data_IF_620024647217
#
_entry.id   IF_620024647217
#
_cell.length_a   1.000
_cell.length_b   1.000
_cell.length_c   1.000
_cell.angle_alpha   90.00
_cell.angle_beta   90.00
_cell.angle_gamma   90.00
#
_symmetry.space_group_name_H-M   'P 1'
#
loop_
_entity.id
_entity.type
_entity.pdbx_description
1 polymer ?
#
# COMPACT_ATOMS: atom_id res chain seq x y z
N UNK A 1 -3.39 8.64 -11.74
CA UNK A 1 -4.78 8.01 -11.17
C UNK A 1 -4.68 7.28 -9.68
N UNK A 2 -3.98 6.16 -9.47
CA UNK A 2 -3.89 6.16 -8.34
C UNK A 2 -3.31 6.02 -7.26
N UNK A 3 -1.82 6.99 -7.66
CA UNK A 3 -0.62 7.53 -7.32
C UNK A 3 -1.92 9.11 -6.28
N UNK A 4 -2.19 9.63 -7.04
CA UNK A 4 -2.88 10.60 -6.71
C UNK A 4 -3.85 10.40 -5.59
N UNK A 5 -4.74 9.47 -6.03
CA UNK A 5 -5.85 8.82 -4.80
C UNK A 5 -5.29 8.39 -3.93
N UNK A 6 -4.41 7.82 -3.46
CA UNK A 6 -3.44 7.41 -2.34
C UNK A 6 -3.01 8.33 -1.92
N UNK A 7 -1.90 9.21 -2.48
CA UNK A 7 -1.74 10.58 -1.64
C UNK A 7 -3.13 11.68 -0.88
N UNK A 8 -4.35 11.72 -1.76
CA UNK A 8 -5.70 12.23 -1.35
C UNK A 8 -5.86 11.80 0.02
N UNK A 9 -5.87 10.52 -0.30
CA UNK A 9 -6.47 9.34 1.12
C UNK A 9 -5.79 9.70 2.67
N UNK A 10 -4.28 9.78 2.09
CA UNK A 10 -3.53 9.81 3.27
C UNK A 10 -3.60 11.28 3.87
N UNK A 11 -3.59 12.52 3.11
CA UNK A 11 -3.61 13.22 3.30
C UNK A 11 -4.63 13.89 4.16
N UNK A 12 -6.10 13.00 4.14
CA UNK A 12 -7.48 13.41 4.63
C UNK A 12 -7.22 12.36 6.20
N UNK A 13 -6.44 11.21 5.82
CA UNK A 13 -5.73 10.41 7.50
C UNK A 13 -4.99 11.31 7.80
N UNK A 14 -4.01 11.95 7.80
CA UNK A 14 -3.26 13.09 8.42
C UNK A 14 -3.98 14.12 8.70
N UNK A 15 -5.00 14.48 8.52
CA UNK A 15 -5.81 15.50 9.18
C UNK A 15 -6.78 15.30 10.42
N UNK A 16 -7.08 14.04 9.86
CA UNK A 16 -7.83 13.38 10.89
C UNK A 16 -7.18 12.99 12.57
N UNK A 17 -5.52 12.13 12.20
CA UNK A 17 -4.80 11.92 13.22
C UNK A 17 -4.36 13.61 13.65
N UNK A 18 -4.26 14.71 13.08
CA UNK A 18 -4.05 16.00 13.78
C UNK A 18 -5.36 16.46 14.78
N UNK A 19 -6.12 16.06 14.92
CA UNK A 19 -7.25 16.61 15.20
C UNK A 19 -7.25 15.53 17.04
N UNK A 20 -6.48 14.77 16.71
CA UNK A 20 -6.23 13.72 18.18
C UNK A 20 -5.32 14.65 19.26
N UNK A 21 -6.05 14.51 20.92
CA UNK A 21 -4.97 15.06 21.67
C UNK A 21 -3.63 15.14 21.69
N UNK A 22 -2.77 15.69 22.00
CA UNK A 22 -1.37 14.91 21.82
C UNK A 22 -0.94 14.02 22.51
N UNK A 23 -1.70 13.58 23.72
CA UNK A 23 -1.20 12.55 24.41
C UNK A 23 -1.78 11.47 24.29
N UNK A 24 -2.25 11.22 22.87
CA UNK A 24 -2.68 10.04 22.28
C UNK A 24 -2.18 10.50 20.69
N UNK A 25 -1.49 11.41 20.83
CA UNK A 25 -1.33 11.17 18.88
C UNK A 25 -0.41 10.58 18.18
N UNK A 26 -1.23 9.80 17.10
CA UNK A 26 -0.05 8.62 16.66
C UNK A 26 -1.15 7.12 16.54
N UNK A 27 -2.02 7.15 17.90
CA UNK A 27 -2.36 5.99 17.59
C UNK A 27 -3.63 5.57 16.22
N UNK A 28 -4.50 6.94 16.03
CA UNK A 28 -5.28 6.67 14.74
C UNK A 28 -4.27 6.72 13.31
N UNK A 29 -2.79 6.88 13.04
CA UNK A 29 -2.04 6.83 12.29
C UNK A 29 -1.75 5.35 12.39
N UNK A 30 -1.39 4.88 13.03
CA UNK A 30 -1.15 3.49 13.52
C UNK A 30 -1.79 2.15 13.08
N UNK A 31 -3.23 2.54 13.54
CA UNK A 31 -4.33 1.93 13.35
C UNK A 31 -4.91 1.93 11.72
N UNK A 32 -4.60 3.17 11.38
CA UNK A 32 -4.94 3.06 9.61
C UNK A 32 -3.73 2.51 8.67
N UNK A 33 -2.57 2.15 8.87
CA UNK A 33 -1.84 1.66 8.72
C UNK A 33 -1.53 -0.07 8.60
N UNK A 34 -1.88 -0.26 9.98
CA UNK A 34 -2.23 -1.68 10.19
C UNK A 34 -3.77 -2.25 9.89
N UNK A 35 -4.74 -1.31 9.90
CA UNK A 35 -5.76 -1.48 8.67
C UNK A 35 -4.83 -1.92 6.99
N UNK A 36 -4.58 -0.51 6.52
CA UNK A 36 -3.66 -0.99 4.90
C UNK A 36 -3.14 -2.55 4.66
N UNK A 37 -2.38 -2.61 5.84
CA UNK A 37 -1.52 -3.67 6.12
C UNK A 37 -1.88 -4.91 6.13
N UNK A 38 -3.17 -5.33 6.69
CA UNK A 38 -4.25 -6.36 6.45
C UNK A 38 -4.95 -6.66 5.23
N UNK A 39 -5.66 -5.40 4.37
CA UNK A 39 -6.47 -5.38 3.16
C UNK A 39 -4.74 -5.96 2.27
N UNK A 40 -3.54 -5.66 2.54
CA UNK A 40 -2.59 -6.16 1.98
C UNK A 40 -2.60 -7.47 1.82
N UNK A 41 -2.30 -8.45 3.15
CA UNK A 41 -2.37 -9.29 3.60
C UNK A 41 -3.84 -10.31 2.96
N UNK A 42 -4.88 -9.67 3.13
CA UNK A 42 -5.69 -10.49 2.65
C UNK A 42 -5.62 -10.83 1.19
N UNK A 43 -5.57 -9.45 0.23
CA UNK A 43 -5.03 -9.53 -1.46
C UNK A 43 -4.35 -10.42 -1.67
N UNK A 44 -2.84 -10.70 -1.40
CA UNK A 44 -2.03 -11.34 -1.11
C UNK A 44 -1.86 -12.85 -1.37
N UNK A 45 -3.29 -13.51 -0.08
CA UNK A 45 -3.66 -14.65 0.75
C UNK A 45 -4.55 -15.21 -0.83
N UNK A 46 -5.62 -13.90 -1.11
CA UNK A 46 -6.15 -14.41 -2.20
C UNK A 46 -5.48 -14.43 -3.46
N UNK A 47 -4.96 -14.10 -4.03
CA UNK A 47 -3.63 -14.57 -5.20
C UNK A 47 -2.88 -15.29 -5.05
N UNK A 48 -2.26 -15.70 -4.10
CA UNK A 48 -1.50 -16.43 -3.41
C UNK A 48 -2.15 -17.99 -3.49
N UNK A 49 -3.43 -18.32 -2.74
CA UNK A 49 -3.81 -19.52 -3.15
C UNK A 49 -4.75 -19.44 -4.16
N UNK A 50 -5.35 -18.64 -4.84
CA UNK A 50 -6.59 -18.85 -5.90
C UNK A 50 -5.74 -18.81 -7.28
N UNK A 51 -4.33 -18.37 -7.51
CA UNK A 51 -3.56 -18.00 -8.55
C UNK A 51 -2.34 -19.09 -8.81
N UNK A 52 -2.25 -20.67 -8.04
CA UNK A 52 -1.05 -21.23 -8.12
C UNK A 52 -1.79 -22.49 -8.53
N UNK A 53 -2.70 -22.25 -9.16
CA UNK A 53 -2.82 -24.06 -10.07
C UNK A 53 -1.60 -23.99 -11.08
N UNK A 54 -1.48 -25.58 -11.94
CA UNK A 54 -0.79 -25.59 -12.86
C UNK A 54 -0.42 -24.56 -13.75
N UNK A 55 -0.96 -23.68 -14.34
CA UNK A 55 -1.23 -23.21 -15.57
C UNK A 55 -0.28 -21.64 -15.00
N UNK A 56 -0.11 -21.80 -13.77
CA UNK A 56 1.14 -20.43 -13.18
C UNK A 56 1.76 -20.89 -11.96
N UNK A 57 2.29 -22.21 -12.85
CA UNK A 57 3.68 -23.01 -11.84
C UNK A 57 3.21 -23.65 -10.06
N UNK A 58 2.22 -23.01 -10.18
CA UNK A 58 1.72 -24.25 -8.56
C UNK A 58 1.31 -25.69 -8.59
N UNK A 59 1.05 -26.10 -7.62
CA UNK A 59 0.74 -27.55 -7.14
C UNK A 59 -0.86 -27.83 -6.72
N UNK A 60 -1.37 -26.77 -7.06
CA UNK A 60 -3.05 -27.22 -6.61
C UNK A 60 -3.89 -27.21 -8.12
N UNK A 61 -4.38 -28.01 -8.52
CA UNK A 61 -5.36 -28.97 -9.01
C UNK A 61 -6.46 -27.97 -9.27
N UNK A 62 -6.76 -26.49 -8.79
CA UNK A 62 -7.81 -25.58 -9.15
C UNK A 62 -7.10 -24.52 -8.98
N UNK A 63 -7.11 -23.57 -9.72
CA UNK A 63 -7.01 -22.10 -10.44
C UNK A 63 -8.10 -20.85 -10.77
N UNK A 64 -8.28 -20.14 -10.44
CA UNK A 64 -9.16 -18.89 -10.83
C UNK A 64 -8.35 -18.70 -12.09
N UNK A 65 -9.35 -18.23 -13.52
CA UNK A 65 -8.82 -17.42 -14.21
C UNK A 65 -8.60 -15.78 -14.22
N UNK A 66 -7.64 -15.44 -14.88
CA UNK A 66 -7.59 -14.03 -14.30
C UNK A 66 -8.64 -12.94 -14.70
N UNK A 67 -9.56 -13.22 -15.25
CA UNK A 67 -11.06 -12.67 -15.52
C UNK A 67 -11.62 -12.66 -14.20
N UNK A 68 -11.80 -13.95 -13.81
CA UNK A 68 -12.49 -14.25 -12.46
C UNK A 68 -11.86 -13.61 -10.96
N UNK A 69 -10.89 -13.84 -10.89
CA UNK A 69 -10.34 -12.69 -9.99
C UNK A 69 -10.65 -11.28 -9.87
N UNK A 70 -10.39 -10.73 -11.18
CA UNK A 70 -10.57 -9.20 -11.24
C UNK A 70 -11.82 -8.72 -10.66
N UNK A 71 -12.81 -10.19 -11.50
CA UNK A 71 -14.38 -9.64 -10.88
C UNK A 71 -14.38 -10.09 -9.19
N UNK A 72 -14.16 -10.88 -8.84
CA UNK A 72 -13.49 -11.38 -7.84
C UNK A 72 -13.31 -10.25 -6.59
N UNK A 73 -12.10 -8.96 -6.97
CA UNK A 73 -11.87 -7.89 -6.45
C UNK A 73 -12.54 -6.77 -6.73
N UNK A 74 -13.30 -6.83 -8.08
CA UNK A 74 -14.27 -5.54 -8.47
C UNK A 74 -15.22 -5.67 -7.03
N UNK A 75 -16.18 -6.88 -6.81
CA UNK A 75 -16.94 -7.56 -6.23
C UNK A 75 -16.61 -6.92 -4.86
N UNK A 76 -15.11 -7.33 -4.05
CA UNK A 76 -14.48 -7.05 -2.36
C UNK A 76 -15.32 -5.50 -2.74
N UNK A 77 -14.62 -4.70 -3.55
CA UNK A 77 -14.15 -3.39 -3.29
C UNK A 77 -15.71 -2.42 -3.56
N UNK A 78 -16.64 -3.03 -4.51
CA UNK A 78 -17.62 -1.94 -4.49
C UNK A 78 -18.24 -1.43 -3.35
N UNK A 79 -18.30 -2.13 -2.12
CA UNK A 79 -18.40 -1.52 -0.92
C UNK A 79 -18.06 -0.55 -0.42
N UNK A 80 -16.95 -0.25 -0.73
CA UNK A 80 -15.93 1.07 -0.51
C UNK A 80 -17.09 2.24 -0.91
N UNK A 81 -17.30 1.82 -2.12
CA UNK A 81 -18.10 3.26 -2.75
C UNK A 81 -19.40 3.86 -1.46
N UNK A 82 -20.24 2.96 -1.08
CA UNK A 82 -21.18 3.49 -0.07
C UNK A 82 -20.49 4.03 0.64
N UNK A 83 -19.25 3.25 1.53
CA UNK A 83 -18.74 3.50 2.69
C UNK A 83 -18.06 4.91 2.64
N UNK A 84 -17.71 5.23 1.15
CA UNK A 84 -16.91 6.71 0.71
C UNK A 84 -17.89 7.62 1.33
N UNK A 85 -19.57 7.64 0.61
CA UNK A 85 -20.10 8.78 0.27
C UNK A 85 -21.19 8.64 1.72
N UNK A 86 -21.35 7.74 2.65
CA UNK A 86 -22.22 7.53 3.53
C UNK A 86 -21.33 8.28 5.05
N UNK A 87 -20.08 8.26 5.08
CA UNK A 87 -18.86 7.82 6.02
C UNK A 87 -18.02 8.96 6.28
N UNK A 88 -17.54 9.83 4.80
CA UNK A 88 -16.53 11.20 4.79
C UNK A 88 -17.98 12.06 4.34
N UNK A 89 -17.90 12.71 5.53
CA UNK A 89 -18.39 14.03 5.76
C UNK A 89 -17.44 15.44 5.44
N UNK A 90 -16.97 15.55 4.33
CA UNK A 90 -15.80 16.58 3.86
C UNK A 90 -16.68 18.00 4.81
N UNK A 91 -15.22 18.99 4.99
CA UNK A 91 -16.51 20.13 5.41
C UNK A 91 -15.94 20.70 4.24
N UNK A 92 -16.83 21.99 3.76
CA UNK A 92 -16.17 22.63 2.67
C UNK A 92 -14.95 24.02 2.66
N UNK A 93 -13.83 23.28 2.30
CA UNK A 93 -12.54 24.26 2.27
C UNK A 93 -13.10 25.29 1.12
N UNK A 94 -12.31 26.53 1.58
CA UNK A 94 -12.65 27.67 0.51
C UNK A 94 -11.38 27.45 -0.80
N UNK A 95 -11.88 27.83 -1.97
CA UNK A 95 -11.39 27.64 -3.26
C UNK A 95 -9.95 28.30 -2.67
N UNK A 96 -8.72 27.38 -3.35
CA UNK A 96 -7.80 27.27 -3.18
C UNK A 96 -6.95 28.24 -4.10
N UNK A 97 -6.52 29.40 -4.23
CA UNK A 97 -5.38 30.29 -5.10
C UNK A 97 -4.22 29.19 -6.06
N UNK A 98 -4.38 28.76 -7.15
CA UNK A 98 -3.81 27.81 -7.58
C UNK A 98 -2.30 28.53 -7.50
N UNK A 99 -2.17 30.07 -7.76
CA UNK A 99 -0.89 30.54 -7.95
C UNK A 99 0.23 30.59 -6.41
N UNK A 100 -0.56 30.81 -5.38
CA UNK A 100 -0.33 30.99 -4.20
C UNK A 100 0.00 29.37 -3.73
N UNK A 101 -0.70 28.06 -4.04
CA UNK A 101 -0.54 27.28 -3.72
C UNK A 101 0.65 26.17 -4.52
N UNK A 102 1.27 26.75 -5.55
CA UNK A 102 1.92 26.35 -6.30
C UNK A 102 3.41 26.86 -5.98
N UNK A 103 3.27 28.11 -5.10
CA UNK A 103 4.50 29.20 -4.42
C UNK A 103 5.01 28.43 -3.00
N UNK A 104 3.76 27.82 -2.24
CA UNK A 104 3.87 27.10 -1.27
C UNK A 104 4.60 26.06 -1.32
N UNK A 105 4.29 25.36 -2.16
CA UNK A 105 4.71 24.02 -2.27
C UNK A 105 5.93 24.08 -2.79
N UNK A 106 6.35 25.02 -3.69
CA UNK A 106 7.77 25.39 -3.93
C UNK A 106 8.85 25.95 -3.41
N UNK A 107 7.90 26.81 -2.21
CA UNK A 107 9.08 26.85 -0.82
C UNK A 107 9.23 25.86 0.21
N UNK A 108 7.98 24.40 0.05
CA UNK A 108 7.96 23.63 0.94
C UNK A 108 8.90 22.39 0.55
N UNK A 109 9.34 22.65 -0.82
CA UNK A 109 9.82 21.51 -1.59
C UNK A 109 11.64 22.28 -1.47
N UNK A 110 11.75 23.26 -1.42
CA UNK A 110 12.91 24.23 -0.97
C UNK A 110 13.67 24.16 0.13
N UNK A 111 12.68 23.47 1.20
CA UNK A 111 12.76 23.42 2.38
C UNK A 111 13.83 22.39 3.06
N UNK A 112 14.47 22.23 4.15
CA UNK A 112 15.89 21.92 4.55
C UNK A 112 15.66 20.09 5.03
N UNK A 113 14.44 20.02 5.17
CA UNK A 113 13.30 19.14 6.06
C UNK A 113 13.01 17.79 4.45
N UNK A 114 12.58 18.67 3.47
CA UNK A 114 12.12 18.14 2.53
C UNK A 114 13.00 17.51 0.75
N UNK A 115 13.88 18.27 0.99
CA UNK A 115 15.11 18.04 0.00
C UNK A 115 16.05 16.86 0.56
N UNK A 116 16.21 16.86 1.98
CA UNK A 116 16.84 16.03 2.65
C UNK A 116 16.14 14.30 2.11
N UNK A 117 14.64 14.16 2.55
CA UNK A 117 13.67 13.30 2.36
C UNK A 117 13.77 12.91 1.05
N UNK A 118 13.46 14.21 0.04
CA UNK A 118 13.79 13.49 -1.54
C UNK A 118 15.43 12.49 -1.80
N UNK A 119 16.20 13.02 -1.50
CA UNK A 119 17.10 13.08 -2.23
C UNK A 119 17.71 11.32 -0.90
N UNK A 120 17.21 11.09 -0.16
CA UNK A 120 17.01 10.20 1.15
C UNK A 120 16.39 8.72 -0.03
N UNK A 121 15.34 9.07 -0.35
CA UNK A 121 14.57 8.39 -1.25
C UNK A 121 14.51 7.77 -2.87
N UNK A 122 15.25 8.93 -3.11
CA UNK A 122 16.03 9.00 -4.74
C UNK A 122 16.78 7.93 -4.67
N UNK A 123 17.69 8.43 -3.66
CA UNK A 123 19.29 7.62 -3.40
C UNK A 123 19.17 6.11 -3.31
N UNK A 124 18.36 6.13 -2.23
CA UNK A 124 17.57 4.71 -1.49
C UNK A 124 16.77 4.04 -2.40
N UNK A 125 15.74 4.59 -3.55
CA UNK A 125 15.54 3.65 -4.27
C UNK A 125 16.01 2.75 -5.57
N UNK A 126 17.29 3.98 -5.68
CA UNK A 126 18.14 3.44 -6.67
C UNK A 126 18.81 2.22 -6.13
N UNK A 127 19.91 2.51 -5.23
CA UNK A 127 20.40 1.23 -4.59
C UNK A 127 19.28 0.21 -4.05
N UNK A 128 18.22 0.19 -3.36
CA UNK A 128 16.95 -0.62 -3.32
C UNK A 128 16.77 -1.50 -4.47
N UNK A 129 16.74 -0.76 -5.49
CA UNK A 129 15.80 -1.33 -6.43
C UNK A 129 16.83 -1.96 -7.51
N UNK A 130 18.17 -1.73 -7.54
CA UNK A 130 19.35 -2.46 -8.19
C UNK A 130 19.07 -4.36 -7.97
N UNK A 131 17.71 -4.72 -9.05
CA UNK A 131 17.35 -6.01 -9.03
C UNK A 131 17.86 -6.35 -10.40
N UNK A 132 18.80 -7.83 -10.46
CA UNK A 132 18.98 -8.46 -12.27
C UNK A 132 17.36 -8.78 -12.13
N UNK A 133 17.09 -8.74 -13.36
CA UNK A 133 15.56 -9.14 -14.57
C UNK A 133 15.56 -10.64 -14.58
N UNK A 134 17.09 -11.02 -14.42
CA UNK A 134 16.90 -12.28 -14.23
C UNK A 134 17.29 -13.58 -12.96
N UNK A 135 16.57 -12.46 -11.68
CA UNK A 135 16.24 -13.21 -10.41
C UNK A 135 14.68 -14.15 -10.86
N UNK A 136 14.08 -13.35 -10.89
CA UNK A 136 12.69 -14.65 -11.51
C UNK A 136 12.98 -15.62 -11.91
N UNK A 137 13.25 -16.14 -13.43
CA UNK A 137 14.13 -17.25 -13.81
C UNK A 137 14.67 -18.30 -12.84
N UNK A 138 15.48 -17.66 -12.74
CA UNK A 138 16.95 -18.45 -11.99
C UNK A 138 16.22 -19.14 -10.48
N UNK A 139 15.45 -18.34 -9.77
CA UNK A 139 14.33 -18.59 -8.59
C UNK A 139 13.33 -19.86 -8.91
N UNK A 140 12.94 -19.71 -9.76
CA UNK A 140 11.79 -20.55 -10.56
C UNK A 140 12.36 -22.30 -10.65
N UNK A 141 13.99 -22.23 -12.01
CA UNK A 141 14.54 -23.04 -12.68
C UNK A 141 15.70 -23.36 -11.65
N UNK A 142 16.39 -22.77 -11.06
CA UNK A 142 17.40 -23.88 -9.90
C UNK A 142 16.87 -23.90 -8.37
N UNK A 143 15.63 -23.37 -8.12
CA UNK A 143 15.66 -23.28 -6.83
C UNK A 143 14.32 -24.25 -6.60
N UNK A 144 13.58 -24.14 -7.76
CA UNK A 144 12.33 -24.96 -7.37
C UNK A 144 11.28 -24.74 -6.39
N UNK A 145 11.16 -23.28 -6.43
CA UNK A 145 10.51 -22.35 -5.17
C UNK A 145 9.27 -22.35 -6.05
N UNK A 146 8.24 -22.93 -5.76
CA UNK A 146 6.88 -23.12 -5.69
C UNK A 146 6.24 -21.90 -5.67
N UNK A 147 5.24 -21.33 -6.22
CA UNK A 147 4.55 -19.78 -6.35
C UNK A 147 4.03 -19.79 -4.83
N UNK A 148 3.39 -20.49 -3.77
CA UNK A 148 3.33 -20.60 -2.53
C UNK A 148 4.42 -20.12 -1.51
N UNK A 149 5.27 -20.43 -1.53
CA UNK A 149 6.58 -20.23 -0.69
C UNK A 149 6.89 -18.56 -0.72
N UNK A 150 7.30 -18.11 -2.20
CA UNK A 150 7.31 -16.21 -2.15
C UNK A 150 5.87 -15.67 -1.38
N UNK A 151 4.65 -16.23 -1.79
CA UNK A 151 3.56 -15.77 -1.07
C UNK A 151 3.46 -16.28 0.17
N UNK A 152 4.00 -16.52 0.57
CA UNK A 152 3.91 -17.29 2.66
C UNK A 152 5.27 -16.18 3.13
N UNK A 153 6.05 -15.98 2.02
CA UNK A 153 7.06 -15.16 2.77
C UNK A 153 7.01 -13.60 2.69
N UNK A 154 5.62 -13.32 2.25
CA UNK A 154 5.52 -12.13 1.60
C UNK A 154 4.60 -11.55 2.86
N UNK A 155 3.40 -12.46 2.90
CA UNK A 155 2.01 -12.57 4.12
C UNK A 155 3.01 -12.56 5.46
N UNK A 156 4.52 -13.43 5.57
CA UNK A 156 5.36 -13.33 6.66
C UNK A 156 5.68 -11.92 7.03
N UNK A 157 6.26 -11.33 5.90
CA UNK A 157 6.78 -10.38 6.03
C UNK A 157 5.96 -9.03 6.37
N UNK A 158 4.97 -9.43 6.05
CA UNK A 158 3.47 -7.99 6.18
C UNK A 158 2.71 -8.54 7.36
N UNK A 159 3.05 -9.36 8.32
CA UNK A 159 2.50 -9.41 9.45
C UNK A 159 3.39 -9.02 10.92
N UNK A 160 4.72 -9.31 9.95
CA UNK A 160 5.92 -8.73 11.32
C UNK A 160 5.93 -7.69 11.33
N UNK A 161 5.34 -6.78 9.57
CA UNK A 161 5.31 -5.22 9.75
C UNK A 161 4.39 -4.94 10.63
N UNK A 162 3.11 -5.32 10.19
CA UNK A 162 1.84 -5.20 11.20
C UNK A 162 1.84 -5.13 12.57
N UNK A 163 2.79 -6.61 12.81
CA UNK A 163 2.98 -6.87 14.69
C UNK A 163 4.02 -5.71 14.86
N UNK A 164 5.11 -4.95 14.26
CA UNK A 164 6.01 -4.30 14.67
C UNK A 164 5.37 -2.90 14.97
N UNK A 165 4.11 -2.63 14.14
CA UNK A 165 3.73 -1.41 14.34
C UNK A 165 2.78 -1.31 15.31
N UNK A 166 2.05 -2.37 15.66
CA UNK A 166 1.29 -2.54 17.51
C UNK A 166 1.90 -2.45 18.31
N UNK A 167 3.25 -3.04 17.81
CA UNK A 167 4.16 -3.18 19.60
C UNK A 167 4.82 -1.51 19.73
N UNK A 168 4.94 -0.91 18.31
CA UNK A 168 5.36 0.80 18.70
C UNK A 168 4.65 1.41 18.99
N UNK A 169 2.96 1.14 18.94
CA UNK A 169 2.18 2.26 19.14
C UNK A 169 1.57 2.31 20.37
#
# INVERSE_FOLDING_TARGET
GYVLSDVCADAITCELAQREPIDKRGKTQSCIYTVRTAMVIFGEILVGFFFNGEDYGGDFDFSLSFPQLMIIVAVLTLPVFPMTWFFIKEEKSEAANVGEYIKNFWELLCSRAMYQIIAYIFFSGIFANITYTGSSPVASKMVGVTPINSTLSDILGNLLFAAGIMITS
#
